data_IF_037080932665
#
_entry.id   IF_037080932665
#
_cell.length_a   1.000
_cell.length_b   1.000
_cell.length_c   1.000
_cell.angle_alpha   90.00
_cell.angle_beta   90.00
_cell.angle_gamma   90.00
#
_symmetry.space_group_name_H-M   'P 1'
#
loop_
_entity.id
_entity.type
_entity.pdbx_description
1 polymer ?
#
# COMPACT_ATOMS: atom_id res chain seq x y z
N UNK A 1 25.40 9.72 -17.45
CA UNK A 1 24.29 9.02 -17.69
C UNK A 1 24.10 7.99 -17.11
N UNK A 2 24.75 6.93 -16.81
CA UNK A 2 24.69 5.92 -15.72
C UNK A 2 24.19 5.98 -14.67
N UNK A 3 25.04 6.91 -13.59
CA UNK A 3 24.83 7.45 -12.12
C UNK A 3 23.39 8.10 -12.37
N UNK A 4 22.92 9.18 -12.91
CA UNK A 4 21.61 9.72 -13.08
C UNK A 4 20.13 8.30 -13.25
N UNK A 5 20.21 7.68 -14.12
CA UNK A 5 19.54 6.47 -14.64
C UNK A 5 19.19 5.74 -13.23
N UNK A 6 20.21 5.19 -12.84
CA UNK A 6 20.47 4.55 -11.95
C UNK A 6 19.58 5.06 -10.23
N UNK A 7 19.60 6.86 -10.50
CA UNK A 7 18.66 7.34 -8.84
C UNK A 7 17.81 7.61 -9.40
N UNK A 8 17.70 7.85 -10.77
CA UNK A 8 15.64 8.07 -11.15
C UNK A 8 15.24 6.56 -10.90
N UNK A 9 15.81 5.26 -11.10
CA UNK A 9 15.41 4.17 -10.93
C UNK A 9 15.13 3.68 -9.23
N UNK A 10 15.86 3.87 -8.69
CA UNK A 10 15.81 4.07 -7.14
C UNK A 10 15.12 4.82 -6.79
N UNK A 11 14.55 6.21 -7.43
CA UNK A 11 13.54 7.07 -6.61
C UNK A 11 12.01 6.52 -7.01
N UNK A 12 11.83 5.56 -8.52
CA UNK A 12 10.76 4.90 -9.11
C UNK A 12 10.29 3.77 -8.00
N UNK A 13 11.43 3.22 -8.10
CA UNK A 13 11.39 2.02 -6.84
C UNK A 13 10.87 2.43 -5.65
N UNK A 14 11.16 3.67 -4.71
CA UNK A 14 10.86 3.99 -3.39
C UNK A 14 9.87 4.66 -3.62
N UNK A 15 9.17 4.90 -4.67
CA UNK A 15 7.48 4.94 -4.83
C UNK A 15 6.84 3.87 -4.95
N UNK A 16 7.21 2.95 -5.63
CA UNK A 16 6.28 1.94 -5.79
C UNK A 16 6.44 0.97 -4.77
N UNK A 17 7.74 0.98 -4.34
CA UNK A 17 7.28 0.22 -2.48
C UNK A 17 6.68 0.90 -1.23
N UNK A 18 6.57 2.15 -1.48
CA UNK A 18 6.05 2.66 -0.54
C UNK A 18 4.59 2.43 -0.98
N UNK A 19 3.97 2.72 -1.67
CA UNK A 19 3.14 2.51 -2.75
C UNK A 19 2.33 1.22 -1.93
N UNK A 20 3.14 0.02 -2.10
CA UNK A 20 2.86 -1.18 -2.51
C UNK A 20 2.78 -1.47 -0.34
N UNK A 21 3.54 -1.26 -0.10
CA UNK A 21 3.34 -1.47 1.48
C UNK A 21 2.45 -0.92 2.54
N UNK A 22 1.98 0.70 1.94
CA UNK A 22 0.68 1.24 2.45
C UNK A 22 -0.28 0.58 1.76
N UNK A 23 -0.64 -0.60 0.66
CA UNK A 23 -1.71 -1.19 0.30
C UNK A 23 -1.70 -2.35 0.56
N UNK A 24 -0.58 -3.14 1.16
CA UNK A 24 -0.61 -4.44 2.07
C UNK A 24 -1.19 -3.90 3.50
N UNK A 25 -0.61 -2.83 4.23
CA UNK A 25 -1.04 -3.04 5.32
C UNK A 25 -1.69 -2.39 5.63
N UNK A 26 -2.96 -1.59 4.79
CA UNK A 26 -4.32 -1.02 4.72
C UNK A 26 -4.93 -2.39 4.74
N UNK A 27 -4.72 -3.53 3.44
CA UNK A 27 -5.32 -4.58 3.38
C UNK A 27 -5.67 -5.59 4.33
N UNK A 28 -4.38 -5.48 5.57
CA UNK A 28 -4.33 -6.49 6.09
C UNK A 28 -4.35 -5.98 8.11
N UNK A 29 -4.59 -4.97 7.81
CA UNK A 29 -4.98 -3.62 8.81
C UNK A 29 -6.11 -4.74 9.85
N UNK A 30 -7.22 -5.23 8.92
CA UNK A 30 -8.45 -5.48 9.60
C UNK A 30 -8.15 -6.94 10.32
N UNK A 31 -7.60 -7.42 9.10
CA UNK A 31 -7.47 -9.21 9.86
C UNK A 31 -6.02 -9.16 11.19
N UNK A 32 -5.64 -8.35 10.91
CA UNK A 32 -4.46 -8.73 11.86
C UNK A 32 -5.15 -7.86 13.48
N UNK A 33 -5.83 -7.06 13.19
CA UNK A 33 -6.67 -6.34 14.17
C UNK A 33 -7.78 -7.48 15.11
N UNK A 34 -8.25 -8.51 14.03
CA UNK A 34 -9.16 -9.47 14.44
C UNK A 34 -8.17 -10.51 15.19
N UNK A 35 -7.26 -10.89 14.53
CA UNK A 35 -6.19 -11.85 15.16
C UNK A 35 -5.86 -11.48 16.60
N UNK A 36 -5.30 -9.94 16.92
CA UNK A 36 -5.04 -9.76 18.06
C UNK A 36 -6.11 -9.31 18.98
N UNK A 37 -7.29 -9.47 18.28
CA UNK A 37 -8.56 -9.42 19.39
C UNK A 37 -9.03 -11.01 19.66
N UNK A 38 -8.88 -12.14 18.75
CA UNK A 38 -9.27 -13.07 19.39
C UNK A 38 -7.41 -13.64 20.41
N UNK A 39 -6.82 -13.41 19.99
CA UNK A 39 -5.29 -13.74 20.83
C UNK A 39 -5.66 -13.34 22.16
N UNK A 40 -6.28 -11.93 22.24
CA UNK A 40 -6.54 -11.12 23.52
C UNK A 40 -7.75 -12.07 24.47
N UNK A 41 -8.78 -12.28 23.30
CA UNK A 41 -9.72 -13.02 24.86
C UNK A 41 -9.24 -14.80 24.98
N UNK A 42 -8.18 -15.42 23.87
CA UNK A 42 -7.93 -16.47 24.53
C UNK A 42 -7.01 -16.38 25.67
N UNK A 43 -5.99 -15.52 26.09
CA UNK A 43 -5.59 -15.03 27.24
C UNK A 43 -6.27 -14.93 28.41
N UNK A 44 -7.43 -14.42 28.03
CA UNK A 44 -8.23 -13.41 28.57
C UNK A 44 -8.76 -14.81 29.55
N UNK A 45 -9.37 -15.92 28.69
CA UNK A 45 -9.92 -17.14 28.59
C UNK A 45 -8.59 -18.30 29.65
N UNK A 46 -7.48 -17.75 29.41
CA UNK A 46 -6.52 -18.57 30.04
C UNK A 46 -6.12 -17.72 31.29
N UNK A 47 -6.51 -16.66 31.61
CA UNK A 47 -6.62 -16.23 33.14
C UNK A 47 -5.11 -15.53 32.64
N UNK A 48 -4.35 -15.34 31.66
CA UNK A 48 -2.77 -15.21 31.29
C UNK A 48 -2.70 -13.41 31.19
N UNK A 49 -1.55 -12.67 31.22
CA UNK A 49 -1.62 -11.50 31.43
C UNK A 49 -1.74 -11.03 30.03
N UNK A 50 -2.60 -9.71 29.76
CA UNK A 50 -3.14 -9.29 28.29
C UNK A 50 -2.11 -7.96 28.03
N UNK A 51 -1.26 -7.18 28.64
CA UNK A 51 -0.96 -6.29 28.64
C UNK A 51 0.19 -5.99 27.57
N UNK A 52 0.78 -6.90 26.92
CA UNK A 52 1.38 -7.31 25.23
C UNK A 52 0.21 -7.22 24.38
N UNK A 53 -0.62 -7.73 24.72
CA UNK A 53 -1.69 -7.61 23.47
C UNK A 53 -2.15 -6.10 23.40
N UNK A 54 -2.27 -5.85 24.56
CA UNK A 54 -3.20 -4.56 24.23
C UNK A 54 -2.44 -3.71 23.55
N UNK A 55 -1.35 -3.53 24.43
CA UNK A 55 0.07 -2.58 23.67
C UNK A 55 0.33 -2.73 21.86
N UNK A 56 0.29 -3.78 21.55
CA UNK A 56 -0.05 -4.60 20.12
C UNK A 56 -1.13 -3.70 19.58
N UNK A 57 -2.19 -3.94 19.96
CA UNK A 57 -3.83 -3.89 19.60
C UNK A 57 -3.35 -1.88 19.28
N UNK A 58 -3.23 -1.14 20.34
CA UNK A 58 -3.04 0.30 20.49
C UNK A 58 -1.84 0.68 19.52
N UNK A 59 -0.93 0.37 19.37
CA UNK A 59 0.16 0.26 18.12
C UNK A 59 -0.22 0.04 16.94
N UNK A 60 -1.19 -1.02 16.50
CA UNK A 60 -1.72 -1.05 15.34
C UNK A 60 -2.38 0.09 14.66
N UNK A 61 -3.37 0.54 16.17
CA UNK A 61 -4.85 1.47 15.83
C UNK A 61 -3.95 3.15 15.76
N UNK A 62 -2.70 2.79 16.32
CA UNK A 62 -2.23 4.37 16.04
C UNK A 62 -1.89 4.69 14.74
N UNK A 63 -1.81 3.82 13.60
CA UNK A 63 -1.47 3.92 12.12
C UNK A 63 -0.20 4.29 11.80
N UNK A 64 0.84 3.65 13.24
CA UNK A 64 2.75 3.55 12.56
C UNK A 64 2.72 2.48 11.38
N UNK A 65 2.86 3.14 10.16
CA UNK A 65 3.47 2.33 9.20
C UNK A 65 4.43 1.95 9.13
N UNK A 66 5.09 1.20 9.33
CA UNK A 66 6.46 0.37 9.26
C UNK A 66 7.05 0.14 7.96
N UNK A 67 7.71 0.72 7.27
CA UNK A 67 8.01 0.48 5.61
C UNK A 67 9.35 -0.06 5.92
N UNK A 68 9.21 -1.37 5.50
CA UNK A 68 10.99 -1.96 5.46
C UNK A 68 11.59 -1.15 4.32
N UNK A 69 13.58 -0.61 5.20
CA UNK A 69 13.67 -0.23 3.77
C UNK A 69 14.12 -0.75 2.98
N UNK A 70 14.16 -0.24 1.63
CA UNK A 70 14.64 -0.38 0.31
C UNK A 70 16.07 -1.14 0.19
N UNK A 71 16.32 -2.62 0.10
CA UNK A 71 17.73 -3.09 -0.05
C UNK A 71 17.78 -2.00 -1.70
N UNK A 72 18.88 -1.18 -1.57
CA UNK A 72 19.86 -0.58 -2.59
C UNK A 72 20.75 -1.31 -3.13
N UNK A 73 21.67 -2.80 -2.18
CA UNK A 73 22.54 -3.66 -3.03
C UNK A 73 21.51 -4.30 -3.74
N UNK A 74 20.31 -4.95 -4.20
CA UNK A 74 20.17 -5.19 -5.16
C UNK A 74 19.29 -4.82 -6.54
N UNK A 75 19.97 -3.39 -6.49
CA UNK A 75 19.63 -2.57 -7.67
C UNK A 75 21.10 -2.11 -8.31
N UNK A 76 21.73 -2.52 -7.25
CA UNK A 76 22.98 -2.34 -8.22
C UNK A 76 23.71 -3.58 -8.65
N UNK A 77 23.35 -4.68 -8.22
CA UNK A 77 24.15 -5.89 -9.00
C UNK A 77 22.59 -6.80 -10.27
N UNK A 78 22.35 -5.46 -10.18
CA UNK A 78 21.58 -5.83 -11.81
C UNK A 78 21.75 -5.05 -12.40
N UNK A 79 23.49 -4.51 -12.41
CA UNK A 79 24.26 -3.32 -13.22
C UNK A 79 25.60 -4.04 -13.96
N UNK A 80 24.93 -5.27 -13.70
CA UNK A 80 27.14 -6.08 -14.17
C UNK A 80 27.52 -5.72 -15.59
N UNK A 81 26.43 -5.53 -16.80
CA UNK A 81 26.91 -5.66 -18.28
C UNK A 81 26.52 -4.59 -18.84
N UNK A 82 26.68 -4.13 -20.24
CA UNK A 82 26.32 -3.24 -20.69
C UNK A 82 25.32 -3.10 -21.44
N UNK A 83 24.34 -4.20 -21.48
CA UNK A 83 23.25 -4.36 -22.18
C UNK A 83 21.94 -4.38 -20.95
N UNK A 84 22.39 -4.32 -19.82
CA UNK A 84 21.98 -3.72 -18.26
C UNK A 84 21.69 -1.94 -18.77
N UNK A 85 22.55 -1.49 -19.73
CA UNK A 85 22.27 -0.22 -19.45
C UNK A 85 20.97 0.44 -20.32
N UNK A 86 20.76 -0.34 -21.39
CA UNK A 86 19.19 -0.52 -21.90
C UNK A 86 18.08 -0.82 -21.59
N UNK A 87 18.08 -2.21 -20.48
CA UNK A 87 17.27 -2.92 -20.05
C UNK A 87 17.33 -1.66 -18.63
N UNK A 88 18.05 -0.98 -17.80
CA UNK A 88 17.43 -0.03 -16.80
C UNK A 88 16.76 1.14 -17.23
N UNK A 89 16.61 1.66 -18.32
CA UNK A 89 15.97 2.78 -18.89
C UNK A 89 15.17 2.39 -19.85
N UNK A 90 14.58 1.20 -19.98
CA UNK A 90 13.04 0.12 -20.28
C UNK A 90 12.54 0.31 -18.69
N UNK A 91 13.02 -0.54 -17.60
CA UNK A 91 12.63 -0.21 -16.31
C UNK A 91 12.15 0.79 -15.99
N UNK A 92 13.01 1.90 -15.91
CA UNK A 92 13.07 3.25 -15.34
C UNK A 92 11.87 4.20 -15.78
N UNK A 93 11.62 3.76 -17.12
CA UNK A 93 10.71 4.12 -18.11
C UNK A 93 9.49 3.72 -17.90
N UNK A 94 9.78 2.69 -17.70
CA UNK A 94 8.05 1.63 -17.50
C UNK A 94 7.31 2.00 -16.29
N UNK A 95 8.02 1.85 -15.26
CA UNK A 95 7.63 2.27 -13.73
C UNK A 95 7.06 3.64 -13.49
N UNK A 96 7.93 4.74 -14.78
CA UNK A 96 7.47 5.96 -14.52
C UNK A 96 6.23 5.99 -15.32
N UNK A 97 5.97 5.42 -16.34
CA UNK A 97 4.68 5.58 -17.21
C UNK A 97 3.46 4.65 -16.41
N UNK A 98 4.20 3.63 -15.51
CA UNK A 98 2.99 2.93 -14.59
C UNK A 98 2.57 3.89 -13.96
N UNK A 99 3.24 4.69 -13.15
CA UNK A 99 2.60 5.82 -11.72
C UNK A 99 2.11 6.63 -12.66
N UNK A 100 2.25 7.52 -13.66
CA UNK A 100 1.51 8.21 -14.37
C UNK A 100 0.03 7.82 -15.07
N UNK A 101 0.25 6.43 -15.76
CA UNK A 101 -0.84 5.67 -16.16
C UNK A 101 -1.94 5.44 -14.53
N UNK A 102 -1.41 4.93 -13.68
CA UNK A 102 -2.44 5.17 -12.62
C UNK A 102 -3.20 6.52 -11.93
N UNK A 103 -1.70 7.09 -12.03
CA UNK A 103 -2.70 8.48 -11.92
C UNK A 103 -3.70 9.60 -13.04
N UNK A 104 -3.39 9.06 -14.15
CA UNK A 104 -4.78 9.36 -15.62
C UNK A 104 -6.14 8.67 -14.88
N UNK A 105 -5.72 7.13 -14.79
CA UNK A 105 -6.97 6.81 -14.49
C UNK A 105 -7.40 7.05 -12.87
N UNK A 106 -6.92 7.21 -12.13
CA UNK A 106 -7.59 7.97 -10.87
C UNK A 106 -8.35 9.05 -11.06
N UNK A 107 -7.78 10.29 -11.83
CA UNK A 107 -8.40 11.39 -11.89
C UNK A 107 -9.60 11.28 -13.27
N UNK A 108 -9.40 10.57 -14.09
CA UNK A 108 -10.62 10.37 -15.39
C UNK A 108 -11.29 9.27 -15.47
N UNK A 109 -11.14 8.24 -14.23
CA UNK A 109 -12.09 6.86 -14.08
C UNK A 109 -12.05 6.33 -12.69
N UNK A 110 -12.42 7.97 -11.49
CA UNK A 110 -12.40 7.21 -10.05
C UNK A 110 -13.67 6.12 -9.86
N UNK A 111 -14.33 6.14 -10.84
CA UNK A 111 -15.72 4.97 -10.56
C UNK A 111 -14.62 3.70 -10.24
N UNK A 112 -13.73 3.14 -11.24
CA UNK A 112 -12.86 2.20 -11.27
C UNK A 112 -12.42 1.52 -9.81
N UNK A 113 -11.92 2.85 -9.31
CA UNK A 113 -11.53 2.18 -8.18
C UNK A 113 -11.97 2.27 -6.51
N UNK A 114 -13.73 2.45 -6.98
CA UNK A 114 -14.31 2.99 -5.54
C UNK A 114 -15.22 1.38 -5.58
N UNK A 115 -15.61 1.40 -4.31
CA UNK A 115 -16.35 0.18 -3.92
C UNK A 115 -17.93 -0.04 -4.66
N UNK A 116 -18.54 -0.66 -5.04
CA UNK A 116 -19.90 -0.83 -5.67
C UNK A 116 -21.00 0.30 -4.52
N UNK A 117 -20.44 0.24 -3.65
CA UNK A 117 -21.77 0.69 -2.53
C UNK A 117 -21.07 2.09 -2.28
N UNK A 118 -20.00 2.88 -2.21
CA UNK A 118 -19.75 4.25 -2.97
C UNK A 118 -20.00 4.72 -4.18
N UNK A 119 -20.30 3.62 -5.10
CA UNK A 119 -20.37 4.81 -6.58
C UNK A 119 -22.05 4.16 -6.71
N UNK A 120 -22.74 3.19 -5.72
CA UNK A 120 -24.47 3.71 -5.75
C UNK A 120 -24.55 4.73 -4.98
N UNK A 121 -24.14 5.30 -4.42
CA UNK A 121 -24.04 6.51 -2.66
C UNK A 121 -24.29 7.61 -4.16
N UNK A 122 -22.92 8.05 -4.52
CA UNK A 122 -22.27 9.48 -5.48
C UNK A 122 -23.86 9.29 -6.47
N UNK A 123 -23.50 7.93 -7.16
CA UNK A 123 -24.85 8.12 -7.90
C UNK A 123 -26.40 8.86 -7.56
N UNK A 124 -26.84 8.37 -6.28
CA UNK A 124 -27.76 8.22 -5.77
C UNK A 124 -27.90 9.91 -5.36
N UNK A 125 -26.77 10.39 -4.67
CA UNK A 125 -26.58 11.84 -4.55
C UNK A 125 -26.31 12.56 -5.61
N UNK A 126 -26.40 12.64 -6.91
CA UNK A 126 -25.96 13.14 -7.94
C UNK A 126 -27.60 13.48 -8.41
N UNK A 127 -28.49 12.71 -8.18
CA UNK A 127 -29.52 12.82 -8.38
C UNK A 127 -30.57 13.06 -7.24
N UNK A 128 -30.34 14.05 -6.06
CA UNK A 128 -30.66 14.24 -4.77
C UNK A 128 -31.53 13.19 -4.10
N UNK A 129 -31.10 12.24 -4.10
CA UNK A 129 -31.15 10.87 -3.23
C UNK A 129 -30.04 10.45 -2.40
N UNK A 130 -30.75 10.00 -0.99
CA UNK A 130 -29.33 9.69 -0.31
C UNK A 130 -29.88 8.06 0.40
N UNK A 131 -28.61 7.21 0.06
CA UNK A 131 -28.83 6.05 0.88
C UNK A 131 -29.01 5.76 1.99
N UNK A 132 -29.59 4.91 2.84
CA UNK A 132 -29.38 4.92 4.49
C UNK A 132 -28.62 3.93 4.15
N UNK A 133 -27.55 4.19 5.76
CA UNK A 133 -26.46 3.43 5.98
C UNK A 133 -26.64 1.51 6.44
N UNK A 134 -26.13 0.77 6.47
CA UNK A 134 -26.66 -0.61 6.85
C UNK A 134 -26.42 -0.23 7.89
N UNK A 135 -27.16 -1.31 9.12
CA UNK A 135 -28.12 -1.08 10.48
C UNK A 135 -26.92 -2.54 10.36
#
# INVERSE_FOLDING_TARGET
MLKTLYKELQKELLIAHKKVHTFHWKKDLDKNKARLAYEKMQLIRSRQPTDKIQAQLDALESGKIDIPPLDSHKVKTLLDSEDDVHNLQNVTAYLKNQRIYNELLERYNPGLTMSQEDNVRKTANRVGLSIPEKI
#
